data_IF_166369501253
#
_entry.id   IF_166369501253
#
_cell.length_a   1.000
_cell.length_b   1.000
_cell.length_c   1.000
_cell.angle_alpha   90.00
_cell.angle_beta   90.00
_cell.angle_gamma   90.00
#
_symmetry.space_group_name_H-M   'P 1'
#
loop_
_entity.id
_entity.type
_entity.pdbx_description
1 polymer ?
#
# COMPACT_ATOMS: atom_id res chain seq x y z
N UNK A 1 -12.98 -3.76 -3.06
CA UNK A 1 -12.15 -3.92 -4.13
C UNK A 1 -10.40 -4.51 -4.89
N UNK A 2 -10.31 -5.16 -3.67
CA UNK A 2 -9.25 -6.03 -3.71
C UNK A 2 -9.45 -7.76 -4.01
N UNK A 3 -9.59 -7.78 -5.04
CA UNK A 3 -10.36 -9.32 -5.89
C UNK A 3 -9.47 -10.34 -6.41
N UNK A 4 -9.24 -11.40 -6.32
CA UNK A 4 -8.73 -12.27 -6.87
C UNK A 4 -9.74 -13.29 -7.22
N UNK A 5 -9.27 -14.41 -8.28
CA UNK A 5 -10.56 -15.55 -8.67
C UNK A 5 -10.29 -16.21 -9.40
N UNK A 6 -11.24 -16.80 -10.27
CA UNK A 6 -10.88 -17.52 -11.24
C UNK A 6 -12.19 -17.38 -12.08
N UNK A 7 -11.17 -17.25 -14.45
CA UNK A 7 -12.76 -16.96 -15.20
C UNK A 7 -13.62 -17.96 -15.01
N UNK A 8 -14.74 -17.37 -15.03
CA UNK A 8 -15.92 -18.35 -14.87
C UNK A 8 -16.71 -18.48 -16.62
N UNK A 9 -16.51 -17.11 -17.34
CA UNK A 9 -17.18 -17.20 -18.71
C UNK A 9 -16.36 -15.57 -18.87
N UNK A 10 -16.08 -16.08 -20.62
CA UNK A 10 -15.41 -14.76 -20.99
C UNK A 10 -16.51 -13.86 -21.65
N UNK A 11 -16.57 -12.66 -22.02
CA UNK A 11 -17.29 -11.43 -23.04
C UNK A 11 -17.10 -12.18 -24.28
N UNK A 12 -17.77 -11.87 -25.29
CA UNK A 12 -17.60 -11.70 -26.67
C UNK A 12 -16.68 -11.22 -27.18
N UNK A 13 -15.72 -11.37 -27.98
CA UNK A 13 -14.62 -10.73 -28.47
C UNK A 13 -12.96 -11.24 -27.81
N UNK A 14 -13.53 -11.81 -26.30
CA UNK A 14 -12.42 -11.68 -25.42
C UNK A 14 -11.59 -12.93 -25.87
N UNK A 15 -10.02 -12.24 -26.16
CA UNK A 15 -8.91 -12.93 -26.30
C UNK A 15 -7.94 -13.25 -25.42
N UNK A 16 -7.12 -14.47 -25.65
CA UNK A 16 -6.69 -14.85 -25.02
C UNK A 16 -6.55 -15.36 -22.90
N UNK A 17 -7.94 -15.35 -22.88
CA UNK A 17 -7.78 -15.65 -21.87
C UNK A 17 -8.60 -17.17 -21.82
N UNK A 18 -8.99 -17.81 -20.77
CA UNK A 18 -9.66 -19.44 -21.13
C UNK A 18 -10.02 -19.32 -19.73
N UNK A 19 -11.96 -19.87 -19.45
CA UNK A 19 -12.29 -20.29 -18.16
C UNK A 19 -11.11 -21.04 -17.27
N UNK A 20 -11.55 -20.98 -16.31
CA UNK A 20 -10.91 -21.67 -15.43
C UNK A 20 -9.13 -21.14 -14.99
N UNK A 21 -9.01 -20.17 -15.42
CA UNK A 21 -7.43 -19.45 -15.41
C UNK A 21 -7.92 -18.63 -13.61
N UNK A 22 -6.61 -18.49 -13.24
CA UNK A 22 -6.49 -17.77 -11.68
C UNK A 22 -6.15 -16.16 -12.17
N UNK A 23 -7.22 -15.37 -11.70
CA UNK A 23 -6.67 -13.89 -12.08
C UNK A 23 -6.83 -12.90 -10.74
N UNK A 24 -6.01 -12.17 -10.79
CA UNK A 24 -6.26 -10.77 -10.28
C UNK A 24 -6.71 -9.48 -11.08
N UNK A 25 -8.18 -8.83 -10.56
CA UNK A 25 -8.70 -7.47 -10.66
C UNK A 25 -7.69 -6.25 -10.16
N UNK A 26 -7.41 -5.47 -11.00
CA UNK A 26 -7.06 -4.05 -10.31
C UNK A 26 -7.75 -3.46 -9.69
N UNK A 27 -7.44 -2.95 -8.30
CA UNK A 27 -8.50 -2.11 -7.54
C UNK A 27 -9.04 -0.90 -8.06
N UNK A 28 -8.43 -0.18 -9.43
CA UNK A 28 -8.92 0.89 -10.13
C UNK A 28 -9.30 0.40 -11.55
N UNK A 29 -9.84 0.72 -11.98
CA UNK A 29 -10.04 1.05 -14.03
C UNK A 29 -9.90 1.83 -14.58
N UNK A 30 -8.85 1.97 -15.65
CA UNK A 30 -8.64 3.32 -15.99
C UNK A 30 -9.38 3.53 -17.94
N UNK A 31 -9.14 4.64 -18.22
CA UNK A 31 -9.50 4.79 -19.37
C UNK A 31 -9.13 4.57 -20.10
N UNK A 32 -7.51 4.32 -20.59
CA UNK A 32 -6.79 4.49 -21.23
C UNK A 32 -6.10 5.92 -21.95
N UNK A 33 -7.20 6.65 -22.09
CA UNK A 33 -7.12 7.85 -23.66
C UNK A 33 -7.07 9.10 -22.39
N UNK A 34 -7.19 9.81 -21.39
CA UNK A 34 -6.84 10.48 -21.03
C UNK A 34 -5.45 11.10 -20.70
N UNK A 35 -5.08 12.49 -20.94
CA UNK A 35 -3.65 13.15 -20.50
C UNK A 35 -2.60 11.78 -19.66
N UNK A 36 -3.20 11.76 -18.47
CA UNK A 36 -2.13 10.69 -17.54
C UNK A 36 -2.48 9.61 -17.54
N UNK A 37 -3.47 8.85 -18.38
CA UNK A 37 -3.00 7.37 -19.22
C UNK A 37 -2.17 7.37 -20.00
N UNK A 38 -2.31 8.43 -20.97
CA UNK A 38 -1.43 8.39 -22.01
C UNK A 38 0.06 8.94 -21.73
N UNK A 39 0.28 9.11 -20.69
CA UNK A 39 1.66 9.57 -19.77
C UNK A 39 2.27 8.21 -19.16
N UNK A 40 1.34 7.17 -18.82
CA UNK A 40 1.61 6.27 -18.50
C UNK A 40 1.53 6.00 -16.66
N UNK A 41 0.54 7.58 -16.34
CA UNK A 41 0.16 7.65 -14.89
C UNK A 41 -1.52 7.53 -14.96
N UNK A 42 -1.43 6.11 -15.24
CA UNK A 42 -3.12 5.62 -14.94
C UNK A 42 -3.38 5.48 -13.90
N UNK A 43 -2.56 5.17 -12.63
CA UNK A 43 -2.86 5.05 -11.30
C UNK A 43 -4.10 6.96 -11.35
N UNK A 44 -3.68 7.95 -11.81
CA UNK A 44 -4.67 9.14 -11.63
C UNK A 44 -5.52 9.83 -12.39
N UNK A 45 -6.34 8.35 -13.15
CA UNK A 45 -6.57 8.69 -14.26
C UNK A 45 -8.02 9.35 -14.47
N UNK A 46 -8.05 10.40 -14.95
CA UNK A 46 -8.81 11.33 -14.64
C UNK A 46 -10.83 11.17 -14.71
N UNK A 47 -10.79 9.99 -15.56
CA UNK A 47 -12.04 8.83 -15.44
C UNK A 47 -11.57 7.53 -14.84
N UNK A 48 -11.36 7.44 -13.92
CA UNK A 48 -11.17 6.19 -13.16
C UNK A 48 -12.31 5.80 -12.00
N UNK A 49 -12.78 4.29 -12.25
CA UNK A 49 -13.27 3.72 -12.17
C UNK A 49 -12.66 2.77 -10.94
N UNK A 50 -13.63 2.86 -9.67
CA UNK A 50 -12.70 1.75 -8.70
C UNK A 50 -14.17 0.54 -8.01
N UNK A 51 -13.61 -0.87 -7.92
CA UNK A 51 -14.34 -1.29 -7.90
C UNK A 51 -14.98 -1.40 -5.83
N UNK A 52 -16.29 -1.31 -5.80
CA UNK A 52 -17.08 -1.48 -4.76
C UNK A 52 -17.18 0.24 -4.46
N UNK A 53 -16.85 1.01 -5.42
CA UNK A 53 -17.31 2.62 -5.48
C UNK A 53 -17.96 3.27 -6.38
N UNK A 54 -17.37 2.92 -7.50
CA UNK A 54 -17.68 3.73 -8.58
C UNK A 54 -18.66 2.38 -9.38
N UNK A 55 -18.13 1.35 -9.45
CA UNK A 55 -19.13 -0.23 -9.90
C UNK A 55 -18.84 -1.02 -8.76
N UNK A 56 -19.65 -1.94 -9.04
CA UNK A 56 -19.59 -3.24 -8.31
C UNK A 56 -18.89 -3.98 -7.43
N UNK A 57 -18.43 -4.01 -6.78
CA UNK A 57 -17.33 -5.15 -6.11
C UNK A 57 -17.68 -6.36 -6.08
N UNK A 58 -16.09 -6.62 -5.24
CA UNK A 58 -15.78 -8.39 -4.84
C UNK A 58 -16.37 -8.88 -3.49
N UNK A 59 -17.60 -8.16 -3.03
CA UNK A 59 -18.04 -8.96 -1.96
C UNK A 59 -19.40 -9.55 -2.57
N UNK A 60 -18.98 -10.46 -3.78
CA UNK A 60 -19.72 -11.33 -4.29
C UNK A 60 -19.20 -12.58 -5.26
N UNK A 61 -20.27 -13.60 -5.17
CA UNK A 61 -19.73 -15.12 -5.62
C UNK A 61 -18.93 -14.49 -7.14
N UNK A 62 -19.24 -13.44 -8.18
CA UNK A 62 -19.16 -13.39 -9.35
C UNK A 62 -19.10 -11.68 -9.61
N UNK A 63 -17.92 -11.29 -10.57
CA UNK A 63 -17.99 -10.13 -10.55
C UNK A 63 -17.52 -10.33 -12.01
N UNK A 64 -17.55 -8.79 -12.74
CA UNK A 64 -17.49 -9.01 -14.05
C UNK A 64 -16.05 -7.66 -14.03
N UNK A 65 -15.65 -8.17 -14.76
CA UNK A 65 -13.95 -6.80 -15.14
C UNK A 65 -14.05 -6.84 -16.47
N UNK A 66 -13.43 -5.57 -17.04
CA UNK A 66 -12.40 -5.33 -18.33
C UNK A 66 -11.32 -6.17 -18.47
N UNK A 67 -11.53 -7.12 -19.55
CA UNK A 67 -10.58 -7.96 -19.72
C UNK A 67 -8.73 -7.38 -20.32
N UNK A 68 -9.22 -6.18 -20.70
CA UNK A 68 -7.89 -5.70 -20.30
C UNK A 68 -7.03 -5.43 -19.31
N UNK A 69 -7.74 -5.58 -18.16
CA UNK A 69 -7.27 -4.41 -16.73
C UNK A 69 -7.14 -6.12 -15.82
N UNK A 70 -7.12 -7.53 -16.19
CA UNK A 70 -7.32 -8.40 -16.11
C UNK A 70 -5.47 -8.73 -15.51
N UNK A 71 -4.85 -9.28 -14.60
CA UNK A 71 -4.00 -10.22 -14.61
C UNK A 71 -3.76 -11.46 -13.95
N UNK A 72 -2.57 -12.17 -14.68
CA UNK A 72 -2.73 -13.75 -14.16
C UNK A 72 -2.07 -13.45 -12.72
N UNK A 73 -2.97 -14.55 -11.76
CA UNK A 73 -2.03 -14.67 -10.86
C UNK A 73 -1.21 -16.03 -10.93
N UNK A 74 -0.19 -16.48 -10.72
CA UNK A 74 0.53 -17.73 -10.44
C UNK A 74 0.21 -18.58 -8.97
N UNK A 75 0.28 -19.96 -9.77
CA UNK A 75 -0.35 -20.70 -8.70
C UNK A 75 0.72 -21.07 -7.34
N UNK A 76 1.81 -20.39 -7.76
CA UNK A 76 2.36 -20.29 -6.00
C UNK A 76 1.71 -19.41 -5.19
N UNK A 77 1.54 -18.85 -5.45
CA UNK A 77 0.60 -17.29 -4.87
C UNK A 77 -1.01 -18.14 -4.90
N UNK A 78 -1.36 -18.51 -3.20
CA UNK A 78 -2.86 -19.03 -2.97
C UNK A 78 -3.92 -17.74 -3.08
N UNK A 79 -5.09 -18.53 -4.11
CA UNK A 79 -5.64 -17.39 -4.59
C UNK A 79 -6.25 -16.50 -3.92
N UNK A 80 -7.34 -16.85 -2.67
CA UNK A 80 -7.70 -16.18 -1.80
C UNK A 80 -6.39 -15.07 -1.11
N UNK A 81 -5.54 -15.57 -0.90
CA UNK A 81 -4.58 -14.48 -0.09
C UNK A 81 -4.34 -13.25 -1.35
N UNK A 82 -4.36 -13.83 -2.28
CA UNK A 82 -3.56 -12.72 -3.69
C UNK A 82 -4.27 -12.01 -4.20
N UNK A 83 -5.82 -11.49 -3.52
CA UNK A 83 -6.39 -10.58 -3.63
C UNK A 83 -6.07 -9.06 -3.05
N UNK A 84 -5.01 -9.15 -1.82
CA UNK A 84 -4.60 -8.31 -1.23
C UNK A 84 -3.40 -7.96 -2.22
N UNK A 85 -2.76 -8.28 -3.00
CA UNK A 85 -2.12 -7.71 -3.93
C UNK A 85 -2.60 -6.51 -4.68
N UNK A 86 -3.90 -7.06 -4.87
CA UNK A 86 -4.60 -5.50 -5.91
C UNK A 86 -4.53 -4.27 -5.41
N UNK A 87 -4.59 -4.00 -4.11
CA UNK A 87 -4.04 -2.81 -3.76
C UNK A 87 -3.05 -2.41 -1.92
N UNK A 88 -3.49 -3.34 -1.16
CA UNK A 88 -2.58 -3.58 -0.43
C UNK A 88 -0.80 -3.35 -0.32
N UNK A 89 -0.72 -4.30 -1.58
CA UNK A 89 0.67 -4.16 -1.91
C UNK A 89 0.86 -3.44 -3.10
N UNK A 90 0.21 -3.19 -3.99
CA UNK A 90 0.77 -2.35 -5.11
C UNK A 90 0.86 -1.14 -4.96
N UNK A 91 -0.40 -0.43 -3.90
CA UNK A 91 -0.50 1.21 -3.40
C UNK A 91 0.81 1.72 -2.62
N UNK A 92 1.07 0.69 -1.57
CA UNK A 92 2.74 0.22 -0.99
C UNK A 92 4.15 0.39 -2.05
N UNK A 93 3.83 -0.21 -3.09
CA UNK A 93 4.83 -0.40 -4.20
C UNK A 93 5.22 0.62 -4.53
N UNK A 94 4.15 1.58 -5.34
CA UNK A 94 3.93 3.02 -5.75
C UNK A 94 4.46 3.67 -4.82
N UNK A 95 3.91 3.90 -3.76
CA UNK A 95 4.36 4.56 -2.73
C UNK A 95 6.55 4.62 -2.61
N UNK A 96 6.27 3.43 -2.46
CA UNK A 96 7.78 3.74 -2.19
C UNK A 96 8.75 3.69 -3.42
N UNK A 97 8.53 2.67 -4.29
CA UNK A 97 9.44 2.60 -5.70
C UNK A 97 9.66 4.25 -6.48
N UNK A 98 7.89 4.38 -6.82
CA UNK A 98 7.58 5.40 -7.75
C UNK A 98 7.70 6.76 -6.57
N UNK A 99 6.96 6.91 -6.05
CA UNK A 99 6.95 8.61 -5.43
C UNK A 99 7.96 8.70 -4.15
N UNK A 100 7.91 7.64 -3.17
CA UNK A 100 9.44 7.56 -2.50
C UNK A 100 10.93 7.23 -3.03
N UNK A 101 11.45 6.69 -4.46
CA UNK A 101 12.25 6.94 -4.90
C UNK A 101 13.36 6.18 -3.96
N UNK A 102 12.94 4.82 -2.79
CA UNK A 102 13.73 4.57 -2.11
C UNK A 102 15.08 3.59 -2.84
N UNK A 103 15.76 4.09 -2.48
CA UNK A 103 17.04 3.15 -2.63
C UNK A 103 18.31 2.30 -1.67
N UNK A 104 18.82 1.32 -1.68
CA UNK A 104 19.38 0.48 -0.79
C UNK A 104 20.47 1.37 0.40
N UNK A 105 20.10 1.72 1.58
CA UNK A 105 21.13 2.43 2.54
C UNK A 105 20.04 3.89 3.06
N UNK A 106 18.86 4.26 2.27
CA UNK A 106 18.17 4.96 2.90
C UNK A 106 17.54 4.71 4.00
N UNK A 107 17.27 5.69 4.86
CA UNK A 107 16.92 5.66 6.21
C UNK A 107 15.06 5.92 5.54
N UNK A 108 14.17 4.82 5.84
CA UNK A 108 12.82 5.35 6.11
C UNK A 108 12.33 4.93 7.12
N UNK A 109 11.23 6.24 7.04
CA UNK A 109 10.25 6.47 8.20
C UNK A 109 8.71 5.82 7.72
N UNK A 110 7.87 4.88 8.25
CA UNK A 110 6.97 4.51 8.01
C UNK A 110 5.76 4.86 9.33
N UNK A 111 4.98 5.70 9.22
CA UNK A 111 4.11 6.51 10.50
C UNK A 111 2.59 5.67 10.26
N UNK A 112 2.63 4.62 10.71
CA UNK A 112 1.32 3.85 11.15
C UNK A 112 1.58 1.86 10.03
N UNK A 113 0.99 1.47 10.54
CA UNK A 113 2.16 -0.04 10.37
C UNK A 113 0.43 -1.25 10.62
N UNK A 114 -0.41 -0.03 9.62
CA UNK A 114 -1.38 -0.94 9.27
C UNK A 114 -1.39 -1.44 8.02
N UNK A 115 -2.33 -1.90 7.47
CA UNK A 115 -2.37 -3.06 6.11
C UNK A 115 -1.60 -2.43 4.60
N UNK A 116 -1.23 -1.34 4.41
CA UNK A 116 -0.83 -0.12 3.79
C UNK A 116 0.50 0.12 4.48
N UNK A 117 1.02 0.24 5.73
CA UNK A 117 2.09 1.11 6.22
C UNK A 117 3.05 -0.69 6.41
N UNK A 118 2.01 -1.47 6.68
CA UNK A 118 3.05 -2.98 6.79
C UNK A 118 3.62 -3.41 5.68
N UNK A 119 2.77 -3.21 4.48
CA UNK A 119 3.37 -3.56 3.35
C UNK A 119 4.63 -2.41 2.69
N UNK A 120 4.41 -1.10 3.19
CA UNK A 120 5.79 -0.35 2.99
C UNK A 120 7.14 -0.64 3.64
N UNK A 121 6.68 -1.14 5.27
CA UNK A 121 7.78 -1.74 5.61
C UNK A 121 8.21 -2.53 4.84
N UNK A 122 8.13 -4.10 4.17
CA UNK A 122 8.20 -4.95 4.18
C UNK A 122 8.89 -4.50 2.44
N UNK A 123 8.65 -3.73 1.31
CA UNK A 123 9.13 -3.09 0.29
C UNK A 123 10.29 -2.73 0.76
N UNK A 124 10.37 -1.49 1.25
CA UNK A 124 11.51 -0.81 1.49
C UNK A 124 12.67 -1.58 1.76
N UNK A 125 12.23 -2.18 2.86
CA UNK A 125 13.49 -3.20 3.30
C UNK A 125 14.09 -4.35 2.46
N UNK A 126 13.03 -4.84 1.87
CA UNK A 126 13.32 -5.83 0.21
C UNK A 126 13.95 -4.88 -0.44
N UNK A 127 13.94 -3.65 -0.85
CA UNK A 127 14.96 -3.09 -1.26
C UNK A 127 16.18 -3.06 -0.80
N UNK A 128 16.41 -3.10 0.75
CA UNK A 128 17.69 -2.73 1.13
C UNK A 128 17.73 -1.43 1.89
N UNK A 129 16.65 -0.83 2.37
CA UNK A 129 16.20 0.61 3.07
C UNK A 129 16.38 0.32 4.63
N UNK A 130 16.97 0.56 5.38
CA UNK A 130 16.81 0.99 6.83
C UNK A 130 15.89 1.31 7.28
N UNK A 131 14.69 0.46 8.03
CA UNK A 131 13.04 0.73 7.73
C UNK A 131 13.27 1.36 9.67
N UNK A 132 12.54 2.41 9.91
CA UNK A 132 11.68 2.83 11.30
C UNK A 132 9.97 2.66 10.69
N UNK A 133 10.30 2.05 11.65
CA UNK A 133 8.45 1.51 12.07
C UNK A 133 8.05 2.15 13.37
N UNK A 134 6.74 3.31 13.23
CA UNK A 134 6.09 3.92 14.55
C UNK A 134 4.71 3.78 13.79
N UNK A 135 3.74 3.11 15.52
CA UNK A 135 2.90 2.80 15.50
C UNK A 135 2.41 2.84 17.03
N UNK A 136 1.11 2.96 17.27
CA UNK A 136 0.57 2.83 18.70
C UNK A 136 0.37 1.38 19.39
N UNK A 137 0.33 0.95 18.44
CA UNK A 137 -0.13 -0.74 18.66
C UNK A 137 1.11 -1.66 18.62
N UNK A 138 1.50 -2.27 19.91
CA UNK A 138 2.48 -3.11 19.81
C UNK A 138 2.71 -4.56 18.51
N UNK A 139 1.57 -4.94 18.92
CA UNK A 139 1.48 -6.03 17.76
C UNK A 139 1.76 -5.57 16.22
N UNK A 140 1.28 -4.65 15.81
CA UNK A 140 1.18 -3.78 14.79
C UNK A 140 3.19 -3.57 14.69
N UNK A 141 4.10 -3.44 15.86
CA UNK A 141 5.53 -2.81 15.72
C UNK A 141 6.12 -4.55 15.71
N UNK A 142 5.26 -5.17 16.10
CA UNK A 142 5.56 -7.05 16.18
C UNK A 142 5.86 -7.33 14.42
N UNK A 143 4.28 -6.79 13.85
CA UNK A 143 4.29 -7.40 12.89
C UNK A 143 5.65 -6.37 11.62
N UNK A 144 6.22 -5.36 11.95
CA UNK A 144 6.54 -4.43 11.35
C UNK A 144 8.10 -4.53 11.29
N UNK A 145 8.64 -5.48 12.80
CA UNK A 145 9.70 -6.03 12.61
C UNK A 145 9.41 -7.25 11.74
N UNK A 146 8.66 -8.31 11.95
CA UNK A 146 8.75 -9.63 11.20
C UNK A 146 9.30 -9.59 9.69
N UNK A 147 8.28 -7.97 9.31
CA UNK A 147 8.48 -7.54 7.92
C UNK A 147 9.94 -6.58 7.60
N UNK A 148 10.71 -6.70 8.72
CA UNK A 148 12.14 -6.10 8.42
C UNK A 148 12.49 -4.68 8.64
N UNK A 149 11.65 -4.01 9.40
CA UNK A 149 11.54 -3.01 10.03
C UNK A 149 13.22 -3.18 11.14
N UNK A 150 14.17 -2.11 11.17
CA UNK A 150 15.60 -2.37 11.87
C UNK A 150 14.81 -1.67 13.06
N UNK A 151 14.24 -0.78 13.38
CA UNK A 151 14.01 0.41 14.48
C UNK A 151 12.45 0.51 14.57
N UNK A 152 11.90 0.30 16.05
CA UNK A 152 10.46 0.35 16.12
C UNK A 152 10.26 1.18 17.61
N UNK A 153 9.47 2.46 17.15
CA UNK A 153 9.30 3.65 17.92
C UNK A 153 7.28 3.51 18.34
N UNK A 154 7.11 3.28 19.18
CA UNK A 154 5.85 3.42 20.02
C UNK A 154 5.87 4.81 20.39
N UNK A 155 4.58 5.12 19.47
CA UNK A 155 4.04 6.64 18.99
C UNK A 155 3.58 7.26 20.65
N UNK A 156 2.64 6.21 21.52
CA UNK A 156 2.24 6.31 22.41
C UNK A 156 2.83 6.55 23.72
N UNK A 157 4.64 6.57 23.73
CA UNK A 157 5.36 6.99 24.76
C UNK A 157 6.84 7.91 24.15
N UNK A 158 6.26 8.60 22.98
CA UNK A 158 7.55 9.14 21.85
C UNK A 158 6.52 10.55 22.07
N UNK A 159 7.30 11.42 23.09
CA UNK A 159 6.89 12.85 23.02
C UNK A 159 7.56 13.58 21.88
N UNK A 160 8.59 13.39 21.52
CA UNK A 160 8.94 14.28 20.57
C UNK A 160 9.57 13.25 19.58
N UNK A 161 8.50 12.65 18.61
CA UNK A 161 9.40 11.43 17.39
C UNK A 161 10.27 11.87 16.63
N UNK A 162 10.49 13.27 16.74
CA UNK A 162 11.70 14.16 15.53
C UNK A 162 13.21 13.45 16.56
N UNK A 163 12.82 13.75 17.88
CA UNK A 163 14.38 13.55 18.33
C UNK A 163 14.92 11.93 18.19
N UNK A 164 13.30 11.54 18.40
CA UNK A 164 13.54 9.78 18.76
C UNK A 164 13.89 9.09 17.40
N UNK A 165 13.86 9.44 16.30
CA UNK A 165 13.90 9.63 14.60
C UNK A 165 15.63 9.53 14.71
N UNK A 166 16.49 10.66 15.21
CA UNK A 166 16.84 11.21 14.84
C UNK A 166 18.59 10.46 15.74
N UNK A 167 17.96 10.34 16.69
CA UNK A 167 18.59 9.44 17.73
C UNK A 167 19.96 7.48 16.99
N UNK A 168 18.52 7.26 15.65
CA UNK A 168 18.69 6.33 15.19
C UNK A 168 19.41 6.64 14.18
N UNK A 169 19.39 7.98 13.37
CA UNK A 169 19.76 8.53 12.16
C UNK A 169 21.16 9.33 12.15
N UNK A 170 22.02 9.13 13.04
CA UNK A 170 23.07 9.58 13.40
C UNK A 170 22.94 11.78 13.41
N UNK A 171 21.31 11.83 14.40
CA UNK A 171 21.53 13.19 14.11
C UNK A 171 20.46 13.63 12.96
N UNK A 172 20.99 13.04 11.55
CA UNK A 172 20.23 14.17 10.38
C UNK A 172 18.86 13.92 10.49
N UNK A 173 18.10 12.76 10.54
CA UNK A 173 16.65 12.21 10.36
C UNK A 173 16.52 11.23 8.76
N UNK A 174 15.32 11.26 8.41
CA UNK A 174 15.61 9.83 7.57
C UNK A 174 15.51 10.72 6.43
N UNK A 175 16.04 10.00 5.29
CA UNK A 175 15.82 10.03 3.92
C UNK A 175 14.43 10.39 3.23
N UNK A 176 13.35 9.35 3.19
CA UNK A 176 11.71 9.37 2.84
C UNK A 176 10.99 8.94 4.37
N UNK A 177 9.93 9.68 4.49
CA UNK A 177 9.07 9.34 5.26
C UNK A 177 7.98 9.19 4.67
N UNK A 178 6.96 8.02 4.95
CA UNK A 178 5.94 7.56 4.73
C UNK A 178 4.87 7.75 5.44
N UNK A 179 3.89 8.65 5.53
CA UNK A 179 2.62 8.85 6.24
C UNK A 179 1.08 8.08 5.62
N UNK A 180 1.02 6.80 6.07
CA UNK A 180 0.43 5.43 6.24
C UNK A 180 -1.05 5.67 7.14
N UNK A 181 -1.35 6.86 7.89
CA UNK A 181 -2.33 7.14 8.89
C UNK A 181 -3.72 7.98 8.20
N UNK A 182 -3.51 8.54 7.77
CA UNK A 182 -4.44 9.59 7.13
C UNK A 182 -4.25 10.81 7.73
N UNK A 183 -3.77 11.29 9.05
CA UNK A 183 -3.80 12.53 9.72
C UNK A 183 -2.90 13.89 10.08
N UNK A 184 -3.39 15.16 9.81
CA UNK A 184 -2.81 16.42 9.68
C UNK A 184 -1.56 16.15 10.55
N UNK A 185 -1.90 15.68 11.74
CA UNK A 185 -0.86 15.61 13.11
C UNK A 185 0.48 14.75 12.38
N UNK A 186 -0.16 13.62 12.07
CA UNK A 186 0.93 12.65 11.78
C UNK A 186 1.80 12.62 10.60
N UNK A 187 1.17 13.82 9.58
CA UNK A 187 1.59 14.34 8.48
C UNK A 187 2.89 15.40 8.96
N UNK A 188 2.26 16.42 9.50
CA UNK A 188 3.41 17.08 9.92
C UNK A 188 4.56 16.40 11.09
N UNK A 189 4.19 15.66 12.04
CA UNK A 189 5.37 14.49 12.30
C UNK A 189 6.43 14.02 11.45
N UNK A 190 5.58 13.45 10.68
CA UNK A 190 6.40 12.85 9.39
C UNK A 190 7.51 13.54 8.59
N UNK A 191 7.20 14.57 8.27
CA UNK A 191 7.48 15.84 7.78
C UNK A 191 9.34 16.61 8.34
N UNK A 192 8.24 16.30 10.19
CA UNK A 192 9.77 16.84 10.83
C UNK A 192 10.92 15.86 11.17
N UNK A 193 10.15 14.36 10.81
CA UNK A 193 11.88 13.54 10.78
C UNK A 193 12.65 13.58 9.72
N UNK A 194 12.38 14.60 8.72
CA UNK A 194 13.24 14.57 7.33
C UNK A 194 14.58 14.98 7.74
N UNK A 195 15.88 14.42 6.92
CA UNK A 195 16.87 15.36 6.89
C UNK A 195 16.25 16.47 5.71
N UNK A 196 18.01 16.90 5.66
CA UNK A 196 17.87 18.16 4.53
C UNK A 196 18.12 17.12 3.37
N UNK A 197 17.18 17.86 2.06
CA UNK A 197 16.93 17.03 0.54
C UNK A 197 16.10 15.64 1.00
N UNK A 198 15.53 15.98 2.14
CA UNK A 198 14.38 14.08 2.47
C UNK A 198 12.75 14.38 1.89
N UNK A 199 12.42 13.44 1.67
CA UNK A 199 10.79 13.16 1.06
C UNK A 199 10.39 13.07 2.04
N UNK A 200 8.67 13.55 1.67
CA UNK A 200 7.71 13.11 2.59
C UNK A 200 6.73 12.47 1.53
N UNK A 201 6.45 11.79 1.37
CA UNK A 201 4.89 11.06 0.93
C UNK A 201 3.72 10.56 1.90
N UNK A 202 2.90 10.57 1.43
CA UNK A 202 1.53 11.42 1.86
C UNK A 202 1.14 10.10 1.12
N UNK A 203 0.35 8.91 1.94
CA UNK A 203 -0.04 7.98 1.45
C UNK A 203 -1.55 7.54 1.98
N UNK A 204 -1.63 8.34 3.42
CA UNK A 204 -3.02 8.48 4.22
C UNK A 204 -3.64 9.25 3.63
N UNK A 205 -5.05 9.34 3.30
CA UNK A 205 -5.77 10.49 3.09
C UNK A 205 -6.41 11.09 4.67
N UNK A 206 -5.92 12.52 4.74
CA UNK A 206 -6.74 13.02 5.88
C UNK A 206 -7.20 13.98 5.56
N UNK A 207 -8.78 14.37 5.79
CA UNK A 207 -9.77 15.24 5.46
C UNK A 207 -9.35 16.34 5.81
N UNK A 208 -8.61 16.93 6.98
CA UNK A 208 -7.88 17.69 7.52
C UNK A 208 -6.33 18.86 6.62
N UNK A 209 -6.31 19.70 6.79
CA UNK A 209 -5.32 20.48 6.18
C UNK A 209 -4.10 20.22 6.93
N UNK A 210 -3.04 20.15 6.67
CA UNK A 210 -1.56 19.89 7.41
C UNK A 210 -0.85 21.54 7.34
N UNK A 211 -0.06 21.88 8.47
CA UNK A 211 0.57 22.99 8.07
C UNK A 211 1.97 22.53 7.95
N UNK A 212 2.47 23.30 6.82
CA UNK A 212 4.12 23.08 6.75
C UNK A 212 4.76 24.83 7.05
N UNK A 213 5.74 24.63 7.67
CA UNK A 213 6.85 25.79 7.42
C UNK A 213 7.67 25.68 6.18
N UNK A 214 7.23 26.84 5.11
CA UNK A 214 7.37 26.54 4.08
C UNK A 214 8.93 27.00 4.05
N UNK A 215 9.38 28.09 5.13
CA UNK A 215 10.83 28.29 5.38
C UNK A 215 12.08 27.28 5.55
N UNK A 216 11.64 26.18 6.18
CA UNK A 216 12.52 24.59 6.22
C UNK A 216 11.92 24.08 4.62
N UNK A 217 11.02 24.22 4.34
CA UNK A 217 10.87 23.10 2.57
C UNK A 217 11.84 24.09 1.77
N UNK A 218 11.88 25.33 1.30
CA UNK A 218 12.87 25.88 1.09
C UNK A 218 14.42 25.90 1.27
N UNK A 219 14.95 26.25 2.89
CA UNK A 219 16.48 25.99 3.26
C UNK A 219 16.72 24.59 2.94
N UNK A 220 16.14 23.78 3.37
CA UNK A 220 16.09 22.28 3.29
C UNK A 220 16.08 21.25 2.34
N UNK A 221 15.91 22.13 1.00
CA UNK A 221 15.01 21.29 -0.46
C UNK A 221 14.57 19.87 -0.21
N UNK A 222 13.39 20.15 1.17
CA UNK A 222 11.97 19.23 1.23
C UNK A 222 11.36 19.17 -0.20
N UNK A 223 11.31 17.52 -0.66
CA UNK A 223 10.03 17.60 -1.37
C UNK A 223 8.68 16.82 -0.80
N UNK A 224 7.77 17.63 -1.06
CA UNK A 224 6.69 17.07 -0.42
C UNK A 224 5.38 16.03 -1.33
N UNK A 225 4.98 15.03 -1.38
CA UNK A 225 4.68 14.55 -2.92
C UNK A 225 3.08 13.37 -2.28
N UNK A 226 2.66 13.45 -3.08
CA UNK A 226 1.21 12.15 -2.36
C UNK A 226 1.80 10.84 -3.38
N UNK A 227 0.95 10.14 -2.91
CA UNK A 227 0.85 8.72 -3.75
C UNK A 227 -0.08 8.06 -3.17
N UNK A 228 -1.03 8.10 -4.69
CA UNK A 228 -2.70 7.35 -4.92
C UNK A 228 -2.38 5.80 -6.16
N UNK A 229 -2.72 5.07 -5.17
CA UNK A 229 -2.93 3.41 -5.75
C UNK A 229 -1.23 3.30 -6.88
N UNK A 230 -1.65 2.33 -8.01
CA UNK A 230 -0.80 1.48 -8.99
C UNK A 230 -0.71 2.05 -9.91
N UNK A 231 0.05 1.66 -11.07
CA UNK A 231 0.20 2.10 -12.10
C UNK A 231 0.22 0.38 -13.25
N UNK A 232 -0.89 0.17 -13.53
CA UNK A 232 -0.92 -1.02 -14.84
C UNK A 232 0.39 -1.83 -14.70
N UNK A 233 1.02 -0.82 -15.46
CA UNK A 233 2.45 -1.52 -15.48
C UNK A 233 3.30 -2.30 -14.95
N UNK A 234 3.24 -1.67 -13.48
CA UNK A 234 3.37 -2.39 -11.85
C UNK A 234 3.09 -4.13 -11.24
N UNK A 235 1.71 -3.66 -11.71
CA UNK A 235 1.07 -4.96 -11.21
C UNK A 235 1.76 -6.45 -11.46
N UNK A 236 2.40 -6.65 -12.85
CA UNK A 236 3.38 -7.88 -13.33
C UNK A 236 4.53 -7.80 -12.12
N UNK A 237 5.04 -6.84 -12.38
CA UNK A 237 6.29 -6.58 -11.09
C UNK A 237 6.20 -6.99 -9.27
N UNK A 238 4.71 -6.72 -9.05
CA UNK A 238 4.10 -6.48 -7.62
C UNK A 238 4.03 -8.44 -8.05
N UNK A 239 3.24 -8.88 -8.78
CA UNK A 239 2.95 -10.31 -8.70
C UNK A 239 4.59 -11.31 -8.62
N UNK A 240 5.30 -10.59 -9.49
CA UNK A 240 6.66 -11.47 -9.30
C UNK A 240 7.18 -11.01 -8.12
N UNK A 241 7.44 -10.54 -7.79
CA UNK A 241 7.97 -10.60 -6.04
C UNK A 241 7.11 -11.36 -5.15
N UNK A 242 6.13 -11.79 -5.11
CA UNK A 242 5.32 -12.36 -4.38
C UNK A 242 5.53 -13.71 -4.95
N UNK A 243 5.94 -14.04 -6.27
CA UNK A 243 6.05 -15.30 -6.58
C UNK A 243 7.19 -15.83 -6.13
N UNK A 244 8.46 -14.89 -6.53
CA UNK A 244 9.28 -15.35 -5.75
C UNK A 244 9.69 -15.39 -4.05
N UNK A 245 8.92 -15.10 -3.07
CA UNK A 245 8.46 -14.83 -2.20
C UNK A 245 9.73 -13.64 -1.42
N UNK A 246 9.98 -12.87 -1.78
CA UNK A 246 10.31 -11.40 -1.71
C UNK A 246 9.65 -10.78 -0.60
N UNK A 247 8.09 -10.64 -0.80
CA UNK A 247 7.38 -10.08 -0.22
C UNK A 247 6.22 -11.05 0.56
N UNK A 248 6.25 -11.04 1.62
CA UNK A 248 4.82 -11.69 2.00
C UNK A 248 3.60 -11.32 2.05
N UNK A 249 3.08 -12.48 1.35
CA UNK A 249 1.46 -12.45 0.99
C UNK A 249 0.21 -12.48 2.30
N UNK A 250 0.57 -14.66 1.81
CA UNK A 250 -0.61 -15.03 2.34
C UNK A 250 -0.21 -14.78 4.26
N UNK A 251 0.34 -14.68 4.85
CA UNK A 251 0.79 -14.53 5.95
C UNK A 251 0.35 -13.18 7.00
N UNK A 252 -0.05 -12.22 5.95
CA UNK A 252 -0.92 -10.89 6.25
C UNK A 252 -2.51 -10.80 5.83
N UNK A 253 -3.40 -12.22 5.45
CA UNK A 253 -4.03 -12.66 5.38
C UNK A 253 -4.35 -13.37 7.01
N UNK A 254 -4.69 -12.34 8.63
CA UNK A 254 -4.87 -13.05 9.46
C UNK A 254 -6.58 -13.58 9.91
N UNK A 255 -7.02 -13.08 9.34
CA UNK A 255 -8.68 -13.33 9.40
C UNK A 255 -9.31 -13.69 7.81
N UNK A 256 -9.61 -14.52 8.14
CA UNK A 256 -11.19 -14.87 6.75
C UNK A 256 -12.54 -15.27 7.23
N UNK A 257 -13.48 -14.52 6.16
CA UNK A 257 -15.24 -14.73 6.62
C UNK A 257 -15.50 -15.29 5.66
N UNK A 258 -16.77 -16.03 5.56
CA UNK A 258 -17.41 -16.68 4.18
C UNK A 258 -18.18 -15.31 3.95
N UNK A 259 -19.06 -15.14 2.96
CA UNK A 259 -19.97 -14.06 2.15
C UNK A 259 -21.13 -13.67 3.13
N UNK A 260 -21.29 -14.82 3.67
CA UNK A 260 -22.93 -14.15 5.08
C UNK A 260 -22.38 -13.62 5.96
N UNK A 261 -21.09 -14.11 6.33
CA UNK A 261 -20.66 -13.53 8.06
C UNK A 261 -19.75 -12.36 7.56
N UNK A 262 -19.92 -11.62 6.32
CA UNK A 262 -19.43 -10.11 5.83
C UNK A 262 -19.31 -8.93 7.06
N UNK A 263 -20.38 -9.44 7.74
CA UNK A 263 -20.38 -7.99 8.78
C UNK A 263 -19.57 -8.14 10.12
N UNK A 264 -19.53 -9.64 10.34
CA UNK A 264 -18.56 -10.06 11.02
C UNK A 264 -17.26 -9.70 11.27
N UNK A 265 -16.87 -9.51 9.66
CA UNK A 265 -15.22 -9.03 9.43
C UNK A 265 -15.36 -7.56 9.46
N UNK A 266 -16.57 -7.04 9.12
CA UNK A 266 -16.50 -5.60 9.24
C UNK A 266 -16.24 -5.08 10.69
N UNK A 267 -16.78 -5.69 11.60
CA UNK A 267 -16.77 -5.44 12.87
C UNK A 267 -15.68 -5.98 13.71
N UNK A 268 -14.63 -7.04 13.12
CA UNK A 268 -13.30 -6.79 13.21
C UNK A 268 -12.31 -6.08 12.69
N UNK A 269 -12.46 -5.61 11.58
CA UNK A 269 -11.77 -3.97 11.31
C UNK A 269 -12.26 -3.53 11.91
N UNK A 270 -13.03 -2.61 12.79
CA UNK A 270 -13.43 -1.47 13.19
C UNK A 270 -12.87 -1.84 14.77
N UNK A 271 -12.94 -2.93 15.52
CA UNK A 271 -12.00 -3.89 15.95
C UNK A 271 -10.32 -3.47 16.54
N UNK A 272 -9.87 -3.44 14.96
CA UNK A 272 -8.88 -3.14 14.64
C UNK A 272 -7.83 -4.86 14.60
N UNK A 273 -8.73 -5.61 14.84
CA UNK A 273 -8.35 -6.86 15.06
C UNK A 273 -7.09 -7.50 14.11
N UNK A 274 -7.52 -7.58 12.76
CA UNK A 274 -7.04 -8.31 11.51
C UNK A 274 -6.05 -7.29 11.08
N UNK A 275 -4.60 -7.85 10.54
CA UNK A 275 -4.08 -7.02 9.62
C UNK A 275 -4.50 -7.15 8.49
N UNK A 276 -4.88 -8.38 7.67
CA UNK A 276 -5.50 -8.24 6.67
C UNK A 276 -6.87 -9.35 6.88
N UNK A 277 -7.90 -8.87 6.63
CA UNK A 277 -9.70 -9.29 6.54
C UNK A 277 -9.73 -9.72 5.32
N UNK A 278 -10.38 -11.08 4.84
CA UNK A 278 -10.82 -11.44 3.30
C UNK A 278 -12.29 -12.18 3.62
N UNK A 279 -12.74 -12.06 2.32
CA UNK A 279 -13.71 -12.80 2.33
C UNK A 279 -13.92 -13.52 1.35
N UNK A 280 -14.55 -15.26 1.60
CA UNK A 280 -14.40 -15.95 0.54
C UNK A 280 -15.77 -15.81 0.22
N UNK A 281 -16.55 -16.13 -1.43
CA UNK A 281 -17.82 -16.72 -1.55
C UNK A 281 -17.92 -18.23 -1.32
#
# INVERSE_FOLDING_TARGET
>A
HEISGTIAELGSGVAGWQPGETVLLPAVLTCGVCAACREGRENICDHNQMFGNHVDGGFAEYVVAPAKDVYRLPPEIPLAAGSIIADAITTPFHAVVRRGKVVPGDWVLVLGCGGVGLNIVQLAAAIGARVIAVDMAADKLDWARKLGAEVLLDAAKSERLDKDVRRHTGGGGVDVAFEAIGNAKTQEQAFNCLKTGGRLVLVGYSPQPMTLNSGRVMFREIEVTGSLGCRPVDYPRVIELARQGKIKVAELVTHRFSLDRINDGLDALRAGLPIRAIVVP
#
